data_IF_778917039349
#
_entry.id   IF_778917039349
#
_cell.length_a   1.000
_cell.length_b   1.000
_cell.length_c   1.000
_cell.angle_alpha   90.00
_cell.angle_beta   90.00
_cell.angle_gamma   90.00
#
_symmetry.space_group_name_H-M   'P 1'
#
loop_
_entity.id
_entity.type
_entity.pdbx_description
1 polymer ?
#
# COMPACT_ATOMS: atom_id res chain seq x y z
N UNK A 1 -2.41 -6.34 13.99
CA UNK A 1 -1.61 -5.59 12.91
C UNK A 1 -2.12 -4.32 12.50
N UNK A 2 -3.38 -3.83 12.43
CA UNK A 2 -3.92 -2.58 12.40
C UNK A 2 -2.95 -1.47 12.91
N UNK A 3 -2.96 -1.50 14.46
CA UNK A 3 -2.85 -0.62 15.48
C UNK A 3 -0.88 -0.69 14.81
N UNK A 4 0.24 -1.50 14.35
CA UNK A 4 1.29 -1.52 14.56
C UNK A 4 1.53 -1.07 12.93
N UNK A 5 0.71 -1.14 12.05
CA UNK A 5 1.00 -0.89 10.37
C UNK A 5 0.36 0.37 10.47
N UNK A 6 -0.51 1.15 10.80
CA UNK A 6 -1.12 1.95 11.48
C UNK A 6 0.35 3.21 12.23
N UNK A 7 0.46 2.85 13.30
CA UNK A 7 1.84 3.77 13.77
C UNK A 7 2.64 3.55 12.77
N UNK A 8 3.59 2.26 12.00
CA UNK A 8 4.42 2.71 10.98
C UNK A 8 4.06 3.89 9.85
N UNK A 9 3.16 3.77 9.21
CA UNK A 9 2.42 4.48 8.05
C UNK A 9 3.12 5.99 8.99
N UNK A 10 2.65 6.46 9.77
CA UNK A 10 2.55 7.59 10.71
C UNK A 10 4.33 8.15 11.16
N UNK A 11 4.98 6.79 11.25
CA UNK A 11 6.57 7.14 11.22
C UNK A 11 7.02 7.00 10.09
N UNK A 12 6.51 6.30 9.20
CA UNK A 12 6.77 6.77 7.29
C UNK A 12 6.81 8.59 7.14
N UNK A 13 5.48 9.09 7.58
CA UNK A 13 4.91 9.94 6.74
C UNK A 13 5.77 11.09 7.81
N UNK A 14 6.02 11.10 8.91
CA UNK A 14 6.37 12.05 9.70
C UNK A 14 8.40 12.29 9.83
N UNK A 15 8.90 10.93 9.03
CA UNK A 15 9.90 11.17 8.80
C UNK A 15 10.27 11.86 7.21
N UNK A 16 9.30 11.29 6.56
CA UNK A 16 9.14 12.06 5.47
C UNK A 16 8.90 13.82 5.29
N UNK A 17 8.08 13.85 6.21
CA UNK A 17 8.33 15.62 6.60
C UNK A 17 9.12 16.28 7.58
N UNK A 18 9.88 15.41 8.11
CA UNK A 18 11.29 15.85 7.97
C UNK A 18 12.18 16.41 6.73
N UNK A 19 12.31 15.36 6.30
CA UNK A 19 13.22 15.51 4.66
C UNK A 19 12.58 16.54 3.91
N UNK A 20 11.00 16.99 4.44
CA UNK A 20 10.73 17.82 3.67
C UNK A 20 11.64 19.20 4.27
N UNK A 21 11.07 19.24 5.08
CA UNK A 21 12.01 20.26 6.08
C UNK A 21 13.49 21.08 5.59
N UNK A 22 14.14 19.60 5.80
CA UNK A 22 15.58 19.64 5.49
C UNK A 22 15.68 19.74 4.33
N UNK A 23 15.17 19.66 3.21
CA UNK A 23 15.26 19.75 1.81
C UNK A 23 14.73 21.44 1.69
N UNK A 24 14.10 22.30 2.18
CA UNK A 24 13.36 23.13 1.59
C UNK A 24 12.62 23.73 1.15
N UNK A 25 11.54 22.26 1.21
CA UNK A 25 10.40 21.78 0.32
C UNK A 25 10.77 21.80 -1.11
N UNK A 26 11.99 21.51 -1.52
CA UNK A 26 12.51 21.17 -2.83
C UNK A 26 12.86 19.49 -2.60
N UNK A 27 11.01 19.11 -3.67
CA UNK A 27 11.11 17.80 -3.31
C UNK A 27 9.55 17.60 -4.62
N UNK A 28 9.41 16.13 -5.06
CA UNK A 28 8.60 15.76 -6.10
C UNK A 28 7.42 15.39 -5.46
N UNK A 29 6.66 16.37 -5.46
CA UNK A 29 5.18 16.08 -4.30
C UNK A 29 4.35 15.06 -5.17
N UNK A 30 4.58 14.74 -6.41
CA UNK A 30 3.84 13.87 -6.62
C UNK A 30 4.26 12.29 -6.68
N UNK A 31 5.39 11.96 -5.98
CA UNK A 31 6.21 10.81 -5.35
C UNK A 31 5.63 10.60 -3.62
N UNK A 32 5.34 12.04 -2.85
CA UNK A 32 4.78 11.90 -2.02
C UNK A 32 3.60 10.91 -1.92
N UNK A 33 2.63 11.28 -2.78
CA UNK A 33 1.68 10.26 -2.88
C UNK A 33 1.51 9.37 -3.13
N UNK A 34 3.10 8.33 -3.62
CA UNK A 34 3.23 7.19 -3.62
C UNK A 34 3.77 6.36 -2.26
N UNK A 35 3.52 7.09 -1.39
CA UNK A 35 4.19 6.86 0.08
C UNK A 35 2.77 5.70 0.62
N UNK A 36 1.45 5.15 0.31
CA UNK A 36 0.89 3.93 0.66
C UNK A 36 1.65 2.70 -0.58
N UNK A 37 1.93 3.51 -1.52
CA UNK A 37 2.36 2.21 -2.72
C UNK A 37 3.97 1.89 -3.24
N UNK A 38 4.60 2.56 -2.55
CA UNK A 38 5.87 2.51 -2.23
C UNK A 38 6.81 2.68 -1.51
N UNK A 39 6.23 3.31 -0.58
CA UNK A 39 7.28 3.74 1.13
C UNK A 39 6.22 2.44 2.12
N UNK A 40 5.16 2.16 2.26
CA UNK A 40 4.49 1.02 3.40
C UNK A 40 4.77 -0.02 2.58
N UNK A 41 5.40 -0.54 1.53
CA UNK A 41 5.75 -1.73 1.11
C UNK A 41 7.20 -1.58 1.16
N UNK A 42 7.81 -0.86 0.97
CA UNK A 42 9.51 -0.74 1.70
C UNK A 42 9.64 -0.90 2.94
N UNK A 43 8.94 -0.12 4.18
CA UNK A 43 9.09 0.02 5.02
C UNK A 43 8.77 -1.33 6.15
N UNK A 44 7.20 -1.67 5.74
CA UNK A 44 6.41 -2.64 6.47
C UNK A 44 6.53 -3.69 5.74
N UNK A 45 6.76 -3.94 4.21
CA UNK A 45 6.44 -5.58 3.88
C UNK A 45 5.18 -5.74 3.19
N UNK A 46 5.69 -6.55 2.62
CA UNK A 46 4.52 -7.21 1.42
C UNK A 46 3.76 -7.83 2.54
N UNK A 47 3.66 -9.08 3.21
CA UNK A 47 3.32 -9.88 3.85
C UNK A 47 2.46 -9.43 5.35
N UNK A 48 3.03 -8.27 5.88
CA UNK A 48 2.06 -8.03 6.57
C UNK A 48 0.96 -7.07 6.32
N UNK A 49 1.23 -5.93 4.76
CA UNK A 49 -0.03 -5.46 3.91
C UNK A 49 -0.61 -6.62 3.69
N UNK A 50 -0.86 -7.95 3.33
CA UNK A 50 -2.13 -8.76 2.98
C UNK A 50 -2.72 -8.91 3.75
N UNK A 51 -2.05 -9.45 5.15
CA UNK A 51 -2.52 -9.83 6.32
C UNK A 51 -3.56 -8.79 6.65
N UNK A 52 -3.15 -7.32 6.86
CA UNK A 52 -4.21 -6.68 6.64
C UNK A 52 -5.06 -6.23 5.93
N UNK A 53 -5.04 -6.20 4.11
CA UNK A 53 -6.10 -6.41 3.90
C UNK A 53 -6.81 -7.55 4.02
N UNK A 54 -5.94 -8.59 4.00
CA UNK A 54 -7.31 -9.84 4.22
C UNK A 54 -8.02 -9.56 5.77
N UNK A 55 -7.64 -8.84 6.68
CA UNK A 55 -8.59 -8.60 7.70
C UNK A 55 -9.54 -7.96 7.16
N UNK A 56 -9.51 -6.66 6.25
CA UNK A 56 -10.32 -5.86 5.74
C UNK A 56 -11.04 -6.69 4.96
N UNK A 57 -10.65 -7.19 4.30
CA UNK A 57 -12.04 -8.10 3.43
C UNK A 57 -12.55 -8.89 4.33
N UNK A 58 -12.39 -9.92 5.48
CA UNK A 58 -13.09 -11.20 6.51
C UNK A 58 -14.27 -10.08 7.00
N UNK A 59 -13.75 -8.74 7.77
CA UNK A 59 -14.45 -7.68 8.34
C UNK A 59 -15.73 -7.37 7.17
N UNK A 60 -15.53 -6.94 6.18
CA UNK A 60 -16.34 -6.61 5.34
C UNK A 60 -17.59 -7.99 4.96
N UNK A 61 -16.65 -8.71 4.84
CA UNK A 61 -17.60 -9.89 4.28
C UNK A 61 -18.35 -10.41 6.23
N UNK A 62 -18.32 -10.19 7.16
CA UNK A 62 -18.97 -10.45 8.49
C UNK A 62 -19.63 -9.80 9.05
N UNK A 63 -20.72 -10.05 9.71
CA UNK A 63 -21.69 -9.04 10.47
C UNK A 63 -21.21 -8.95 11.79
N UNK A 64 -21.45 -7.64 12.36
CA UNK A 64 -20.86 -7.19 13.84
C UNK A 64 -22.21 -8.15 14.54
N UNK A 65 -21.87 -8.58 15.67
CA UNK A 65 -22.77 -8.84 16.83
C UNK A 65 -22.10 -8.40 18.02
N UNK A 66 -23.07 -8.43 18.60
CA UNK A 66 -22.74 -7.93 20.30
C UNK A 66 -23.74 -8.99 21.24
N UNK A 67 -22.80 -9.46 22.26
CA UNK A 67 -23.51 -10.30 23.07
C UNK A 67 -24.14 -9.81 24.45
N UNK A 68 -25.16 -8.82 24.10
CA UNK A 68 -25.68 -8.48 25.71
C UNK A 68 -26.39 -9.12 26.48
N UNK A 69 -25.60 -9.07 27.60
CA UNK A 69 -26.68 -10.23 29.03
C UNK A 69 -27.88 -8.98 29.70
N UNK A 70 -28.59 -9.11 29.25
CA UNK A 70 -30.06 -8.29 30.10
C UNK A 70 -30.40 -9.14 31.18
N UNK A 71 -30.37 -8.87 32.81
CA UNK A 71 -30.66 -9.78 33.71
C UNK A 71 -29.83 -11.66 33.33
N UNK A 72 -30.56 -12.56 33.49
CA UNK A 72 -30.15 -13.60 33.21
C UNK A 72 -30.43 -14.32 31.51
N UNK A 73 -30.48 -13.82 31.12
CA UNK A 73 -30.67 -13.48 29.45
C UNK A 73 -29.98 -13.39 28.62
N UNK A 74 -28.83 -14.06 27.90
CA UNK A 74 -27.90 -13.52 26.95
C UNK A 74 -28.35 -13.55 25.63
N UNK A 75 -28.62 -12.29 24.57
CA UNK A 75 -28.76 -12.78 23.16
C UNK A 75 -27.59 -11.45 22.35
N UNK A 76 -27.83 -11.80 20.86
CA UNK A 76 -27.35 -11.41 20.30
C UNK A 76 -28.13 -9.96 19.67
N UNK A 77 -27.33 -9.24 19.69
CA UNK A 77 -27.47 -7.49 19.63
C UNK A 77 -26.65 -7.24 17.92
N UNK A 78 -27.70 -6.98 16.61
CA UNK A 78 -27.02 -6.55 15.44
C UNK A 78 -26.43 -4.91 15.93
N UNK A 79 -25.55 -4.89 15.80
CA UNK A 79 -24.84 -3.37 15.58
C UNK A 79 -24.59 -2.82 14.31
N UNK A 80 -25.41 -1.50 14.61
CA UNK A 80 -25.05 -0.73 12.85
C UNK A 80 -23.80 -0.38 13.08
N UNK A 81 -23.18 -0.98 12.64
CA UNK A 81 -21.72 0.16 12.43
C UNK A 81 -22.10 1.63 11.11
N UNK A 82 -21.45 2.80 11.72
CA UNK A 82 -21.01 3.85 11.48
C UNK A 82 -20.55 3.98 10.05
N UNK A 83 -21.63 4.47 8.81
CA UNK A 83 -21.41 4.71 7.66
C UNK A 83 -19.36 4.24 7.29
N UNK A 84 -18.79 5.09 8.17
CA UNK A 84 -17.41 5.92 7.90
C UNK A 84 -16.26 4.94 8.56
N UNK A 85 -16.94 3.43 9.26
CA UNK A 85 -16.24 2.40 9.33
C UNK A 85 -16.18 1.62 8.04
N UNK A 86 -17.35 1.61 7.62
CA UNK A 86 -17.82 0.74 6.50
C UNK A 86 -16.61 1.15 4.80
N UNK A 87 -16.36 2.51 5.06
CA UNK A 87 -15.94 3.40 4.31
C UNK A 87 -14.28 3.24 4.23
N UNK A 88 -13.79 3.07 5.37
CA UNK A 88 -12.61 2.99 6.10
C UNK A 88 -11.95 1.69 5.95
N UNK A 89 -12.64 0.46 6.08
CA UNK A 89 -12.70 -0.51 5.97
C UNK A 89 -12.27 -0.80 4.05
N UNK A 90 -13.14 -0.24 3.78
CA UNK A 90 -13.03 -0.31 2.44
C UNK A 90 -11.46 -0.06 1.82
N UNK A 91 -11.24 0.98 2.35
CA UNK A 91 -9.98 1.81 2.22
C UNK A 91 -9.09 0.95 2.46
N UNK A 92 -8.45 -0.02 3.49
CA UNK A 92 -8.31 -1.32 3.82
C UNK A 92 -8.05 -2.09 2.82
N UNK A 93 -9.17 -2.28 2.31
CA UNK A 93 -9.19 -3.52 0.72
C UNK A 93 -8.07 -3.23 -0.21
N UNK A 94 -7.66 -1.26 -0.72
CA UNK A 94 -6.68 -1.13 -1.07
C UNK A 94 -5.56 -1.23 -1.45
N UNK A 95 -4.98 -1.78 0.01
CA UNK A 95 -3.88 -2.94 0.32
C UNK A 95 -3.62 -3.25 -0.91
N UNK A 96 -4.87 -4.39 -1.08
CA UNK A 96 -4.38 -5.64 -1.71
C UNK A 96 -4.17 -5.42 -3.29
N UNK A 97 -5.36 -4.18 -3.40
CA UNK A 97 -4.88 -3.64 -4.66
C UNK A 97 -3.67 -3.02 -5.36
N UNK A 98 -2.62 -2.51 -3.99
CA UNK A 98 -1.73 -2.17 -4.42
C UNK A 98 -0.77 -3.33 -4.15
N UNK A 99 -0.75 -4.24 -3.40
CA UNK A 99 0.03 -5.42 -3.20
C UNK A 99 -0.10 -6.04 -5.12
N UNK A 100 -1.21 -6.26 -5.30
CA UNK A 100 -1.50 -7.00 -7.01
C UNK A 100 -0.67 -5.98 -7.81
N UNK A 101 -0.97 -4.67 -7.68
CA UNK A 101 -0.23 -3.86 -8.55
C UNK A 101 1.47 -3.90 -8.38
N UNK A 102 1.98 -4.11 -7.66
CA UNK A 102 3.07 -4.51 -7.29
C UNK A 102 4.01 -5.55 -7.40
N UNK A 103 3.23 -6.29 -7.75
CA UNK A 103 3.70 -8.25 -8.02
C UNK A 103 3.28 -8.14 -9.85
N UNK A 104 2.39 -7.58 -10.34
CA UNK A 104 1.93 -7.18 -11.58
C UNK A 104 2.84 -6.50 -12.67
N UNK A 105 3.71 -5.24 -11.42
CA UNK A 105 4.54 -4.23 -12.85
C UNK A 105 5.70 -5.20 -12.80
N UNK A 106 6.03 -6.99 -12.50
CA UNK A 106 6.97 -7.57 -12.96
C UNK A 106 6.91 -7.44 -14.90
N UNK A 107 5.31 -7.75 -15.25
CA UNK A 107 5.28 -7.80 -15.97
C UNK A 107 4.59 -6.37 -16.86
N UNK A 108 3.81 -5.84 -16.78
CA UNK A 108 2.90 -4.26 -16.62
C UNK A 108 4.27 -2.95 -16.91
N UNK A 109 5.40 -3.31 -15.98
CA UNK A 109 6.16 -2.27 -16.32
C UNK A 109 5.93 -0.69 -16.13
N UNK A 110 6.13 0.01 -17.00
CA UNK A 110 5.76 1.65 -17.56
C UNK A 110 4.48 1.81 -17.66
N UNK A 111 3.66 0.63 -17.94
CA UNK A 111 1.99 0.66 -18.08
C UNK A 111 1.52 1.17 -16.52
N UNK A 112 2.12 0.38 -15.48
CA UNK A 112 1.64 0.46 -14.07
C UNK A 112 1.25 1.90 -13.70
N UNK A 113 2.26 2.83 -13.86
CA UNK A 113 1.89 4.34 -13.84
C UNK A 113 0.71 4.84 -14.05
N UNK A 114 0.24 4.14 -15.46
CA UNK A 114 -0.94 5.17 -16.34
C UNK A 114 -2.27 4.04 -15.25
N UNK A 115 -2.18 3.17 -15.00
CA UNK A 115 -3.64 2.53 -14.36
C UNK A 115 -3.69 2.23 -12.71
N UNK A 116 -2.44 2.49 -12.44
CA UNK A 116 -2.39 2.11 -10.50
C UNK A 116 -3.19 2.49 -9.79
N UNK A 117 -3.18 4.13 -9.94
CA UNK A 117 -3.96 5.23 -9.36
C UNK A 117 -5.24 4.97 -9.52
N UNK A 118 -6.02 4.54 -10.94
CA UNK A 118 -7.51 4.93 -11.08
C UNK A 118 -7.58 3.24 -10.69
N UNK A 119 -7.36 2.44 -10.84
CA UNK A 119 -7.65 1.23 -10.37
C UNK A 119 -7.68 1.01 -8.92
N UNK A 120 -7.36 1.92 -8.14
CA UNK A 120 -7.42 1.63 -6.61
C UNK A 120 -8.47 2.34 -6.34
N UNK A 121 -8.40 3.73 -6.84
CA UNK A 121 -10.37 4.29 -7.10
C UNK A 121 -11.43 3.88 -7.18
N UNK A 122 -11.32 2.52 -8.55
CA UNK A 122 -12.47 1.79 -8.83
C UNK A 122 -12.98 0.82 -7.99
N UNK A 123 -11.50 0.11 -7.57
CA UNK A 123 -11.96 -1.03 -6.52
C UNK A 123 -12.54 -0.58 -5.37
N UNK A 124 -11.90 0.78 -4.88
CA UNK A 124 -12.43 1.62 -3.69
C UNK A 124 -13.88 1.51 -3.39
N UNK A 125 -14.23 2.26 -4.55
CA UNK A 125 -16.15 2.90 -5.34
C UNK A 125 -16.48 1.34 -5.19
N UNK A 126 -16.14 0.34 -5.65
CA UNK A 126 -16.42 -0.96 -6.03
C UNK A 126 -17.17 -1.30 -5.02
N UNK A 127 -16.18 -1.67 -3.77
CA UNK A 127 -15.86 -2.29 -2.44
C UNK A 127 -17.12 -1.89 -1.80
N UNK A 128 -17.50 0.35 -1.68
CA UNK A 128 -17.82 0.62 -1.09
C UNK A 128 -19.33 0.70 -1.50
N UNK A 129 -19.50 0.49 -2.96
CA UNK A 129 -20.90 0.39 -2.62
C UNK A 129 -21.42 -0.98 -2.93
N UNK A 130 -20.91 -2.16 -3.40
CA UNK A 130 -21.26 -3.14 -2.71
C UNK A 130 -21.25 -3.92 -1.65
N UNK A 131 -20.64 -2.18 -0.32
CA UNK A 131 -20.71 -3.15 1.25
C UNK A 131 -22.58 -1.83 1.44
N UNK A 132 -22.46 -0.96 1.09
CA UNK A 132 -23.80 -0.34 1.05
C UNK A 132 -25.41 -1.08 0.13
N UNK A 133 -24.90 -1.62 -0.78
CA UNK A 133 -26.39 -2.24 -1.50
C UNK A 133 -26.56 -3.59 -1.36
N UNK A 134 -25.54 -4.56 -1.17
CA UNK A 134 -25.51 -5.47 -0.48
C UNK A 134 -24.82 -5.86 1.02
N UNK A 135 -25.25 -5.44 2.16
CA UNK A 135 -24.64 -5.52 3.18
C UNK A 135 -24.80 -7.05 3.70
N UNK A 136 -24.13 -7.67 4.51
CA UNK A 136 -23.84 -8.85 5.00
C UNK A 136 -24.63 -8.58 6.36
N UNK A 137 -25.80 -9.93 6.22
CA UNK A 137 -26.98 -10.23 7.42
C UNK A 137 -26.16 -11.67 7.48
N UNK A 138 -26.41 -11.78 9.51
CA UNK A 138 -25.90 -12.96 10.14
C UNK A 138 -27.38 -13.75 10.41
N UNK A 139 -27.04 -15.17 9.62
CA UNK A 139 -28.11 -16.31 9.90
C UNK A 139 -27.70 -16.90 11.14
N UNK A 140 -29.35 -17.07 11.78
CA UNK A 140 -28.95 -18.04 12.84
C UNK A 140 -29.90 -18.97 12.76
N UNK A 141 -29.70 -20.32 13.13
CA UNK A 141 -30.48 -21.50 13.52
C UNK A 141 -30.79 -21.82 14.47
N UNK A 142 -31.75 -22.14 15.01
CA UNK A 142 -31.89 -22.72 16.12
C UNK A 142 -32.24 -24.14 15.96
N UNK A 143 -31.27 -24.82 16.12
CA UNK A 143 -31.54 -26.97 16.70
C UNK A 143 -30.70 -27.04 17.81
N UNK A 144 -31.63 -27.71 18.43
CA UNK A 144 -31.37 -28.06 19.95
C UNK A 144 -30.68 -29.68 19.84
N UNK A 145 -30.02 -30.03 19.80
CA UNK A 145 -29.32 -31.19 19.89
C UNK A 145 -27.98 -31.61 20.61
N UNK A 146 -29.04 -32.45 21.43
CA UNK A 146 -27.66 -32.97 23.05
C UNK A 146 -27.35 -34.50 22.60
N UNK A 147 -26.15 -34.92 23.19
CA UNK A 147 -25.77 -36.33 22.36
C UNK A 147 -24.77 -35.95 24.18
N UNK A 148 -25.50 -37.55 24.55
CA UNK A 148 -23.61 -38.11 25.51
C UNK A 148 -22.50 -38.26 25.08
N UNK A 149 -21.63 -36.81 25.61
CA UNK A 149 -20.21 -37.60 25.10
C UNK A 149 -19.56 -38.74 25.97
N UNK A 150 -19.92 -38.82 26.77
CA UNK A 150 -18.89 -39.71 27.63
C UNK A 150 -19.62 -40.69 28.85
N UNK A 151 -19.41 -41.83 29.41
CA UNK A 151 -19.93 -42.47 30.43
C UNK A 151 -19.69 -42.16 31.71
N UNK A 152 -20.13 -41.01 31.85
CA UNK A 152 -20.00 -40.37 33.51
C UNK A 152 -21.06 -39.26 33.16
N UNK A 153 -22.58 -39.62 32.25
CA UNK A 153 -23.03 -38.23 31.76
C UNK A 153 -23.01 -36.93 31.74
N UNK A 154 -22.16 -37.07 30.82
CA UNK A 154 -21.82 -35.37 30.59
C UNK A 154 -22.85 -35.14 29.54
N UNK A 155 -23.79 -33.97 29.56
CA UNK A 155 -24.89 -33.99 28.67
C UNK A 155 -24.38 -32.64 27.47
N UNK A 156 -23.68 -32.52 26.58
CA UNK A 156 -23.16 -31.60 25.29
C UNK A 156 -24.56 -31.03 24.79
N UNK A 157 -25.25 -30.29 24.61
CA UNK A 157 -25.95 -29.56 23.66
C UNK A 157 -25.65 -28.70 22.80
N UNK A 158 -25.94 -28.93 21.48
CA UNK A 158 -25.90 -28.15 20.42
C UNK A 158 -27.01 -27.10 20.55
N UNK A 159 -27.00 -26.23 20.72
CA UNK A 159 -28.28 -25.27 20.84
C UNK A 159 -28.81 -24.35 19.37
N UNK A 160 -28.05 -24.35 18.88
CA UNK A 160 -27.93 -23.85 17.47
C UNK A 160 -26.47 -23.40 16.44
N UNK A 161 -26.66 -23.40 15.05
CA UNK A 161 -25.34 -22.79 14.35
C UNK A 161 -25.86 -21.06 14.50
N UNK A 162 -24.67 -20.25 14.23
CA UNK A 162 -24.59 -19.12 14.19
C UNK A 162 -23.66 -18.87 12.70
N UNK A 163 -24.00 -18.29 11.54
CA UNK A 163 -23.43 -18.04 10.55
C UNK A 163 -22.99 -16.52 10.34
N UNK A 164 -21.66 -16.17 11.24
CA UNK A 164 -21.70 -14.62 11.07
C UNK A 164 -20.85 -14.00 9.42
N UNK A 165 -20.27 -14.87 9.06
CA UNK A 165 -19.83 -14.20 7.78
C UNK A 165 -20.03 -15.18 6.79
N UNK A 166 -19.86 -14.98 5.20
CA UNK A 166 -19.76 -15.38 3.82
C UNK A 166 -18.50 -15.85 3.42
N UNK A 167 -17.99 -16.62 2.69
CA UNK A 167 -16.79 -17.18 1.73
C UNK A 167 -17.01 -16.82 0.54
N UNK A 168 -18.27 -16.77 -0.10
CA UNK A 168 -18.57 -16.00 -1.04
C UNK A 168 -18.07 -14.69 -1.46
N UNK A 169 -18.42 -14.03 -0.38
CA UNK A 169 -18.27 -12.91 -0.38
C UNK A 169 -16.84 -12.28 -0.16
N UNK A 170 -15.94 -13.08 0.41
CA UNK A 170 -13.91 -12.59 0.18
C UNK A 170 -13.91 -13.28 -1.18
N UNK A 171 -14.81 -14.26 -1.41
CA UNK A 171 -14.44 -14.38 -2.99
C UNK A 171 -14.35 -13.11 -4.24
N UNK A 172 -15.54 -13.11 -4.05
CA UNK A 172 -16.18 -11.86 -4.80
C UNK A 172 -15.06 -10.41 -4.51
N UNK A 173 -14.84 -10.51 -3.39
CA UNK A 173 -14.08 -9.15 -2.89
C UNK A 173 -12.62 -9.39 -3.68
N UNK A 174 -12.11 -10.54 -3.50
CA UNK A 174 -10.54 -10.41 -4.00
C UNK A 174 -10.75 -10.54 -5.63
N UNK A 175 -11.86 -11.19 -6.43
CA UNK A 175 -12.07 -11.36 -7.47
C UNK A 175 -12.06 -9.90 -8.10
N UNK A 176 -12.71 -8.88 -7.35
CA UNK A 176 -12.79 -7.56 -7.96
C UNK A 176 -11.52 -6.90 -8.06
N UNK A 177 -10.76 -7.31 -7.13
CA UNK A 177 -9.45 -6.57 -7.04
C UNK A 177 -8.78 -6.87 -8.15
N UNK A 178 -8.41 -8.48 -8.44
CA UNK A 178 -7.74 -9.22 -9.62
C UNK A 178 -8.48 -8.49 -11.01
N UNK A 179 -10.06 -8.79 -11.09
CA UNK A 179 -10.88 -8.55 -12.55
C UNK A 179 -10.54 -6.70 -12.61
N UNK A 180 -10.54 -5.93 -11.61
CA UNK A 180 -10.43 -4.81 -12.22
C UNK A 180 -8.97 -4.51 -12.41
N UNK A 181 -8.18 -4.80 -11.70
CA UNK A 181 -6.27 -4.79 -12.55
C UNK A 181 -6.77 -5.36 -13.51
N UNK A 182 -6.92 -6.03 -14.27
CA UNK A 182 -6.46 -6.51 -15.41
C UNK A 182 -7.55 -5.81 -16.83
N UNK A 183 -8.20 -5.60 -16.03
CA UNK A 183 -9.75 -4.41 -17.28
C UNK A 183 -8.72 -3.14 -17.06
N UNK A 184 -8.38 -2.57 -16.23
CA UNK A 184 -7.82 -1.11 -16.00
C UNK A 184 -6.51 -1.36 -16.55
N UNK A 185 -5.28 -2.47 -16.67
CA UNK A 185 -4.19 -2.66 -17.41
C UNK A 185 -4.66 -2.92 -19.10
N UNK A 186 -5.43 -3.69 -19.27
CA UNK A 186 -5.79 -3.56 -20.66
C UNK A 186 -6.42 -2.78 -21.44
N UNK A 187 -7.18 -1.67 -20.61
CA UNK A 187 -7.34 -0.07 -20.90
C UNK A 187 -5.98 0.64 -21.43
N UNK A 188 -5.22 0.57 -20.16
CA UNK A 188 -4.16 1.39 -20.17
C UNK A 188 -3.34 1.03 -21.94
N UNK A 189 -3.19 -0.68 -21.85
CA UNK A 189 -2.70 -0.91 -23.18
C UNK A 189 -2.90 -0.48 -24.19
N UNK A 190 -3.88 -0.21 -24.63
CA UNK A 190 -4.78 0.26 -25.04
C UNK A 190 -4.75 1.81 -25.80
N UNK A 191 -5.20 2.23 -24.74
CA UNK A 191 -4.79 4.23 -24.64
C UNK A 191 -3.76 4.58 -24.90
N UNK A 192 -2.45 3.79 -24.13
CA UNK A 192 -0.84 4.16 -24.61
C UNK A 192 -0.39 3.23 -24.93
N UNK A 193 -0.51 2.97 -26.41
CA UNK A 193 0.74 1.91 -27.23
C UNK A 193 2.16 2.31 -27.04
N UNK A 194 2.91 1.84 -26.34
CA UNK A 194 4.48 2.33 -26.47
C UNK A 194 4.70 3.25 -25.14
N UNK A 195 4.53 3.31 -24.17
CA UNK A 195 5.02 4.50 -23.36
C UNK A 195 7.08 4.09 -23.06
N UNK A 196 7.99 4.94 -23.18
CA UNK A 196 9.30 5.38 -23.16
C UNK A 196 9.83 4.38 -22.00
N UNK A 197 10.58 3.78 -22.91
CA UNK A 197 11.09 2.70 -21.17
C UNK A 197 11.95 3.50 -20.28
N UNK A 198 11.59 3.06 -18.98
CA UNK A 198 12.22 3.92 -17.83
C UNK A 198 13.78 3.72 -18.27
N UNK A 199 14.59 4.64 -18.13
CA UNK A 199 16.06 4.86 -18.49
C UNK A 199 16.68 4.31 -16.95
N UNK A 200 15.96 4.64 -15.97
CA UNK A 200 16.44 3.97 -14.44
C UNK A 200 16.81 2.33 -14.16
N UNK A 201 17.73 2.25 -14.23
CA UNK A 201 18.45 0.86 -14.54
C UNK A 201 19.35 0.99 -13.18
N UNK A 202 18.82 0.40 -11.64
CA UNK A 202 20.35 0.68 -10.49
C UNK A 202 19.31 -0.51 -9.73
N UNK A 203 20.17 -1.45 -9.10
CA UNK A 203 20.02 -2.17 -8.22
C UNK A 203 19.17 -1.41 -6.48
N UNK A 204 19.42 0.28 -6.50
CA UNK A 204 19.38 0.87 -5.15
C UNK A 204 18.05 1.59 -5.07
N UNK A 205 17.36 0.93 -6.48
CA UNK A 205 15.53 1.29 -7.35
C UNK A 205 14.75 0.58 -7.06
N UNK A 206 13.85 0.34 -5.83
CA UNK A 206 12.76 -0.56 -5.86
C UNK A 206 11.90 -0.67 -7.15
N UNK A 207 11.27 -1.49 -7.65
CA UNK A 207 10.72 -1.67 -9.14
C UNK A 207 9.53 -0.63 -8.72
N UNK A 208 8.79 -0.55 -7.96
CA UNK A 208 7.50 0.67 -7.43
C UNK A 208 8.49 2.08 -7.48
N UNK A 209 9.38 2.38 -7.04
CA UNK A 209 10.29 3.90 -7.31
C UNK A 209 10.40 3.89 -8.91
N UNK A 210 10.91 3.01 -9.08
CA UNK A 210 11.55 2.62 -10.53
C UNK A 210 10.33 3.31 -11.70
N UNK A 211 9.23 2.81 -11.73
CA UNK A 211 7.96 2.81 -12.01
C UNK A 211 7.02 3.80 -12.03
N UNK A 212 6.51 3.92 -10.89
CA UNK A 212 5.75 5.01 -9.85
C UNK A 212 6.12 6.85 -9.71
N UNK A 213 7.64 6.57 -9.40
CA UNK A 213 7.92 8.27 -9.29
C UNK A 213 7.88 8.44 -10.38
N UNK A 214 7.80 9.82 -10.56
CA UNK A 214 7.71 10.74 -12.08
C UNK A 214 9.51 11.63 -11.58
N UNK A 215 9.88 10.91 -12.48
CA UNK A 215 11.71 11.30 -12.14
C UNK A 215 12.37 12.04 -13.37
N UNK A 216 11.88 12.47 -14.48
CA UNK A 216 12.08 13.52 -15.75
C UNK A 216 12.53 14.28 -15.38
N UNK A 217 12.07 15.45 -14.66
CA UNK A 217 12.70 16.77 -13.98
C UNK A 217 13.92 16.37 -13.14
N UNK A 218 14.09 15.14 -12.66
CA UNK A 218 15.28 15.38 -11.50
C UNK A 218 16.38 14.59 -12.48
N UNK A 219 16.36 14.05 -13.92
CA UNK A 219 17.58 13.78 -14.02
C UNK A 219 18.67 14.80 -15.21
N UNK A 220 20.04 14.91 -14.66
CA UNK A 220 20.66 15.81 -14.79
C UNK A 220 21.91 14.59 -16.14
N UNK A 221 22.18 15.40 -16.84
CA UNK A 221 23.29 14.35 -17.66
C UNK A 221 23.67 13.18 -17.04
N UNK A 222 22.76 12.53 -17.42
CA UNK A 222 22.31 10.91 -17.86
C UNK A 222 22.50 10.51 -16.05
N UNK A 223 22.38 11.16 -14.88
CA UNK A 223 22.46 11.03 -13.17
C UNK A 223 20.83 11.06 -12.86
N UNK A 224 20.60 9.99 -12.64
CA UNK A 224 19.15 10.60 -11.97
C UNK A 224 19.70 11.49 -10.37
N UNK A 225 19.28 12.21 -9.64
CA UNK A 225 19.42 12.94 -8.68
C UNK A 225 17.64 12.74 -8.03
N UNK A 226 17.67 11.57 -7.25
CA UNK A 226 16.61 11.10 -6.61
C UNK A 226 16.29 12.05 -5.47
N UNK A 227 15.01 12.98 -5.08
CA UNK A 227 15.22 13.93 -3.76
C UNK A 227 15.09 13.11 -2.79
N UNK A 228 15.40 13.54 -1.71
CA UNK A 228 15.77 12.92 -0.34
C UNK A 228 14.38 12.26 0.12
N UNK A 229 13.34 12.68 -0.22
CA UNK A 229 11.64 11.81 0.46
C UNK A 229 11.74 10.98 -0.72
N UNK A 230 11.76 11.10 -1.89
CA UNK A 230 11.47 10.09 -3.08
C UNK A 230 12.89 8.88 -2.44
N UNK A 231 13.57 9.49 -2.13
CA UNK A 231 14.87 8.14 -1.55
C UNK A 231 14.60 7.39 -0.39
N UNK A 232 14.09 8.12 0.74
CA UNK A 232 13.30 7.81 2.07
C UNK A 232 12.38 6.66 2.17
N UNK A 233 11.09 7.35 0.78
CA UNK A 233 10.38 5.96 0.13
C UNK A 233 11.16 4.29 -0.47
N UNK A 234 12.09 5.40 -0.92
CA UNK A 234 12.78 4.09 -1.54
C UNK A 234 13.50 3.40 -0.61
N UNK A 235 13.50 3.53 0.85
CA UNK A 235 14.19 2.66 1.08
C UNK A 235 15.31 3.25 1.48
N UNK A 236 16.33 3.83 1.22
CA UNK A 236 17.68 4.95 1.59
C UNK A 236 17.39 6.00 2.70
N UNK A 237 17.89 5.55 3.64
CA UNK A 237 18.02 7.10 4.68
C UNK A 237 19.42 7.81 4.36
N UNK A 238 19.12 9.21 3.87
CA UNK A 238 20.31 10.20 3.60
C UNK A 238 20.73 10.64 4.69
N UNK A 239 21.73 11.16 4.77
CA UNK A 239 22.27 12.16 5.75
C UNK A 239 23.34 12.90 5.15
N UNK A 240 23.09 14.35 5.02
CA UNK A 240 24.08 14.68 4.59
C UNK A 240 24.72 15.87 5.76
N UNK A 241 26.43 15.50 5.16
CA UNK A 241 27.50 15.66 5.79
C UNK A 241 28.31 17.06 5.05
N UNK A 242 28.17 18.15 4.61
CA UNK A 242 28.93 18.74 4.14
C UNK A 242 28.81 18.82 2.84
N UNK A 243 29.76 18.27 2.23
CA UNK A 243 29.89 18.00 0.94
C UNK A 243 29.46 16.63 0.59
N UNK A 244 29.55 15.57 1.45
CA UNK A 244 29.20 14.42 1.42
C UNK A 244 27.85 13.67 2.04
N UNK A 245 26.61 12.85 0.90
CA UNK A 245 25.73 12.41 0.71
C UNK A 245 26.50 10.95 1.87
N UNK A 246 25.84 10.36 2.89
CA UNK A 246 25.35 9.25 2.98
C UNK A 246 24.16 8.49 3.38
N UNK A 247 24.17 7.41 2.56
CA UNK A 247 23.00 6.78 2.54
C UNK A 247 22.97 5.53 3.15
N UNK A 248 22.01 5.04 3.77
CA UNK A 248 21.59 3.52 4.53
C UNK A 248 20.45 3.07 3.21
N UNK A 249 20.82 2.02 3.08
CA UNK A 249 19.72 1.16 2.18
C UNK A 249 19.37 0.28 3.17
N UNK A 250 17.94 0.24 3.50
CA UNK A 250 17.48 -0.87 4.10
C UNK A 250 17.16 -1.93 3.43
N UNK A 251 16.87 -1.71 2.46
CA UNK A 251 16.67 -3.71 1.93
C UNK A 251 17.35 -4.09 1.35
N UNK A 252 18.94 -3.65 1.12
CA UNK A 252 20.29 -4.14 0.40
C UNK A 252 20.91 -4.14 2.29
N UNK A 253 20.92 -3.60 2.74
CA UNK A 253 21.51 -3.72 4.43
C UNK A 253 22.99 -2.63 3.97
N UNK A 254 23.14 -2.12 2.75
CA UNK A 254 24.42 -1.09 2.29
C UNK A 254 24.25 0.08 2.61
N UNK A 255 25.30 0.65 3.01
CA UNK A 255 25.50 1.84 3.46
C UNK A 255 26.39 2.39 2.05
N UNK A 256 25.75 3.45 1.87
CA UNK A 256 26.02 3.97 0.26
C UNK A 256 27.17 5.76 0.84
N UNK A 257 28.31 5.86 0.26
CA UNK A 257 28.48 7.90 0.70
C UNK A 257 28.76 8.03 -1.22
N UNK A 258 28.48 9.40 -0.82
CA UNK A 258 28.42 9.97 -2.27
C UNK A 258 29.15 11.16 -2.11
N UNK A 259 30.34 11.91 -2.75
CA UNK A 259 30.44 13.19 -2.72
C UNK A 259 29.80 13.51 -3.67
N UNK A 260 29.39 14.99 -3.27
CA UNK A 260 28.48 16.02 -3.82
C UNK A 260 29.19 16.83 -4.84
N UNK A 261 29.14 17.12 -6.12
CA UNK A 261 29.22 18.07 -6.84
C UNK A 261 29.72 19.37 -6.52
N UNK A 262 30.59 20.42 -6.51
CA UNK A 262 30.83 21.82 -6.19
C UNK A 262 30.27 22.46 -6.87
N UNK A 263 29.08 23.70 -6.35
CA UNK A 263 28.32 24.33 -7.03
C UNK A 263 28.74 25.40 -7.83
N UNK A 264 30.17 25.13 -7.81
CA UNK A 264 30.86 26.26 -8.48
C UNK A 264 31.62 25.96 -10.36
N UNK A 265 31.07 24.67 -10.61
CA UNK A 265 31.24 23.90 -11.93
C UNK A 265 30.55 24.45 -13.08
N UNK A 266 29.93 25.57 -13.93
CA UNK A 266 29.60 25.96 -14.90
C UNK A 266 27.80 26.55 -14.55
N UNK A 267 27.69 27.28 -15.57
CA UNK A 267 26.50 27.99 -15.69
C UNK A 267 25.07 27.19 -15.61
N UNK A 268 24.86 27.00 -14.57
CA UNK A 268 23.57 25.68 -14.35
C UNK A 268 21.92 26.48 -14.27
N UNK A 269 21.23 25.98 -14.83
CA UNK A 269 19.85 26.42 -14.79
C UNK A 269 19.72 26.46 -13.69
N UNK A 270 18.45 27.19 -12.98
CA UNK A 270 18.14 26.91 -11.07
C UNK A 270 17.83 25.53 -10.71
N UNK A 271 16.98 25.01 -11.63
CA UNK A 271 16.72 23.30 -11.75
C UNK A 271 17.60 22.26 -11.44
N UNK A 272 18.35 22.60 -12.03
CA UNK A 272 19.77 21.39 -11.99
C UNK A 272 20.50 21.71 -10.84
N UNK A 273 21.06 23.04 -10.35
CA UNK A 273 21.41 23.43 -9.31
C UNK A 273 20.34 23.01 -7.86
N UNK A 274 19.22 23.03 -7.76
CA UNK A 274 18.34 22.41 -7.18
C UNK A 274 18.32 20.64 -6.87
N UNK A 275 18.30 20.03 -8.05
CA UNK A 275 18.38 19.04 -8.24
C UNK A 275 19.47 18.44 -7.73
N UNK A 276 21.14 18.84 -7.71
CA UNK A 276 22.46 18.54 -7.36
C UNK A 276 22.41 18.65 -6.38
N UNK A 277 21.75 20.31 -5.48
CA UNK A 277 21.97 20.29 -3.96
C UNK A 277 21.39 19.01 -3.24
N UNK A 278 19.86 19.09 -3.68
CA UNK A 278 18.98 18.18 -2.47
C UNK A 278 18.82 16.92 -2.59
N UNK A 279 19.04 16.67 -3.99
CA UNK A 279 19.08 14.86 -4.48
C UNK A 279 20.22 13.88 -3.88
N UNK A 280 20.21 12.84 -3.92
CA UNK A 280 20.88 11.79 -3.57
C UNK A 280 21.07 11.24 -5.17
N UNK A 281 22.68 11.01 -5.92
CA UNK A 281 22.62 11.02 -7.23
C UNK A 281 22.39 9.20 -7.12
N UNK A 282 22.19 9.05 -8.16
CA UNK A 282 22.03 7.42 -8.20
C UNK A 282 22.38 7.19 -9.68
N UNK A 283 23.09 6.65 -10.38
CA UNK A 283 23.92 6.36 -11.44
C UNK A 283 23.03 5.51 -12.02
N UNK A 284 22.78 6.35 -13.12
CA UNK A 284 22.15 5.31 -14.68
C UNK A 284 22.56 4.13 -14.77
N UNK A 285 22.16 2.51 -14.72
CA UNK A 285 22.87 1.89 -15.69
C UNK A 285 23.04 1.85 -17.21
N UNK A 286 23.85 1.61 -17.68
CA UNK A 286 23.69 1.79 -19.06
C UNK A 286 23.06 0.14 -19.53
N UNK A 287 22.47 0.42 -20.45
CA UNK A 287 21.79 -1.43 -20.74
C UNK A 287 22.96 -2.71 -20.55
N UNK A 288 22.78 -3.78 -20.03
CA UNK A 288 23.55 -4.78 -20.25
C UNK A 288 22.71 -5.48 -21.59
#
# INVERSE_FOLDING_TARGET
TVVYITGMVIAIASIALVYVGLSHGHIEVLNLLELQRVGAMVWIGRPLLVVRSFTAVALLSTSTLQLVLKGTLSHFVVVQDPWYKTMLAANEVTWLVAIVNDIAMAWTQEYTMYYATLNSLLVWLIVVTLSFVAPIDHSLTIAQECSMAQVDFQVVCASGTLSIGYLSRVVTMVAIVFGCNAVCFAIARILAPHPAPSKINSIFIYAGARYLFVSTTWIVDDVYYMDRVSAMLNGILTVRFKRTMYGMDVKLWRALRVDLPSPDVGGWDDRRAIAVQYGLPVIIGDDI
#
